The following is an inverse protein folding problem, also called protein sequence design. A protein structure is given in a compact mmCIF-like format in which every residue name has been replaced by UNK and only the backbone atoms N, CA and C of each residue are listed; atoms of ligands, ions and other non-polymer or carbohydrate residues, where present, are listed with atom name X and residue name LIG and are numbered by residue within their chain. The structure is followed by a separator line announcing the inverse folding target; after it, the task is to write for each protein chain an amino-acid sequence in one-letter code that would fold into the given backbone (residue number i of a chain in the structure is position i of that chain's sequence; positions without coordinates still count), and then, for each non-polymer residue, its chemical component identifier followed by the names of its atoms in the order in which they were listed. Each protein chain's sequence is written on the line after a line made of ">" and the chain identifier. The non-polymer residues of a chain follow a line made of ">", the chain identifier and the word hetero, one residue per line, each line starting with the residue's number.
data_IF_298357338878
#
_entry.id   IF_298357338878
#
_cell.length_a   1.000
_cell.length_b   1.000
_cell.length_c   1.000
_cell.angle_alpha   90.00
_cell.angle_beta   90.00
_cell.angle_gamma   90.00
#
_symmetry.space_group_name_H-M   'P 1'
#
loop_
_entity.id
_entity.type
_entity.pdbx_description
1 polymer ?
#
# COMPACT_ATOMS: atom_id res chain seq x y z
N UNK A 1 -3.78 16.81 -12.25
CA UNK A 1 -2.35 16.76 -12.40
C UNK A 1 -1.69 15.93 -11.74
N UNK A 2 -0.65 14.95 -11.82
CA UNK A 2 -0.05 14.33 -10.99
C UNK A 2 1.16 15.59 -10.18
N UNK A 3 1.12 16.14 -9.38
CA UNK A 3 1.90 16.72 -8.10
C UNK A 3 3.21 16.16 -7.44
N UNK A 4 3.06 15.05 -6.91
CA UNK A 4 3.80 14.74 -6.21
C UNK A 4 3.98 12.77 -6.08
N UNK A 5 5.27 12.68 -6.09
CA UNK A 5 4.73 10.60 -5.61
C UNK A 5 5.86 10.29 -4.29
N UNK A 6 5.14 9.67 -3.44
CA UNK A 6 5.99 9.21 -2.29
C UNK A 6 5.32 7.29 -2.56
N UNK A 7 6.83 6.82 -2.12
CA UNK A 7 7.19 5.61 -2.36
C UNK A 7 7.49 5.15 -0.94
N UNK A 8 6.46 4.07 -0.05
CA UNK A 8 6.52 3.74 1.25
C UNK A 8 6.73 1.94 1.17
N UNK A 9 6.99 1.22 2.40
CA UNK A 9 7.56 -0.08 2.65
C UNK A 9 6.16 -0.54 2.80
N UNK A 10 5.55 -1.92 2.08
CA UNK A 10 4.48 -2.47 2.30
C UNK A 10 4.54 -3.51 3.51
N UNK A 11 5.64 -3.41 4.28
CA UNK A 11 5.70 -4.48 5.52
C UNK A 11 4.60 -3.56 6.87
N UNK A 12 3.97 -4.74 7.12
CA UNK A 12 2.61 -3.83 8.26
C UNK A 12 3.79 -3.60 9.89
N UNK A 13 4.65 -4.17 9.81
CA UNK A 13 5.41 -3.64 11.23
C UNK A 13 5.42 -1.89 10.92
N UNK A 14 5.51 -1.38 10.29
CA UNK A 14 5.21 -0.05 10.36
C UNK A 14 4.11 0.57 10.73
N UNK A 15 3.05 -0.58 11.20
CA UNK A 15 2.10 -0.21 12.59
C UNK A 15 2.62 -0.19 13.76
N UNK A 16 2.60 0.86 14.75
CA UNK A 16 3.63 0.43 15.96
C UNK A 16 2.67 -0.67 16.51
N UNK A 17 1.30 -1.14 16.40
CA UNK A 17 0.26 -1.68 17.67
C UNK A 17 1.11 -3.58 16.76
N UNK A 18 1.44 -3.31 15.58
CA UNK A 18 2.25 -4.95 14.85
C UNK A 18 3.55 -4.73 15.44
N UNK A 19 3.74 -3.67 15.92
CA UNK A 19 5.34 -3.56 15.99
C UNK A 19 6.10 -4.48 17.26
N UNK A 20 4.95 -4.02 18.08
CA UNK A 20 5.35 -4.41 19.74
C UNK A 20 6.66 -4.28 20.14
N UNK A 21 7.66 -5.27 20.69
CA UNK A 21 8.62 -4.96 21.20
C UNK A 21 9.93 -4.16 20.21
N UNK A 22 9.87 -4.30 18.56
CA UNK A 22 10.59 -4.03 17.84
C UNK A 22 10.33 -2.46 17.43
N UNK A 23 9.01 -2.01 18.37
CA UNK A 23 8.31 -0.97 17.77
C UNK A 23 9.70 0.51 17.46
N UNK A 24 10.79 0.55 18.63
CA UNK A 24 12.14 1.19 18.53
C UNK A 24 12.56 1.14 17.58
N UNK A 25 12.80 -0.08 16.59
CA UNK A 25 13.63 -0.05 16.10
C UNK A 25 13.03 0.14 14.34
N UNK A 26 11.89 0.24 14.51
CA UNK A 26 11.05 0.52 13.29
C UNK A 26 11.02 2.47 13.02
N UNK A 27 10.74 3.00 14.31
CA UNK A 27 10.18 4.33 14.56
C UNK A 27 11.19 5.30 13.56
N UNK A 28 12.24 5.17 13.17
CA UNK A 28 13.01 5.95 12.19
C UNK A 28 12.28 5.71 11.13
N UNK A 29 11.96 4.71 10.18
CA UNK A 29 11.02 4.14 8.76
C UNK A 29 10.16 4.49 9.02
N UNK A 30 9.34 4.88 10.30
CA UNK A 30 7.98 5.26 10.08
C UNK A 30 7.65 6.41 10.32
N UNK A 31 8.88 7.37 10.70
CA UNK A 31 9.04 8.92 10.89
C UNK A 31 9.10 9.14 9.43
N UNK A 32 9.76 8.73 8.75
CA UNK A 32 10.95 8.66 7.24
C UNK A 32 9.03 8.45 6.01
N UNK A 33 8.21 7.47 6.64
CA UNK A 33 6.98 7.20 5.58
C UNK A 33 6.38 8.23 5.87
N UNK A 34 5.81 8.70 7.39
CA UNK A 34 4.89 9.42 7.01
C UNK A 34 5.55 11.13 6.98
N UNK A 35 6.66 11.65 6.66
CA UNK A 35 6.97 12.47 6.47
C UNK A 35 7.04 12.61 4.75
N UNK A 36 7.60 11.12 4.10
CA UNK A 36 7.73 11.68 2.86
C UNK A 36 5.85 11.87 2.07
N UNK A 37 4.64 10.86 3.40
CA UNK A 37 3.39 10.77 2.63
C UNK A 37 2.84 12.28 2.89
N UNK A 38 3.45 13.13 3.74
CA UNK A 38 2.86 14.57 3.85
C UNK A 38 3.10 15.43 3.13
N UNK A 39 4.50 15.70 2.41
CA UNK A 39 4.14 16.03 0.67
C UNK A 39 3.42 15.88 -0.14
N UNK A 40 2.36 15.19 0.19
CA UNK A 40 1.12 14.62 -0.71
C UNK A 40 0.52 15.64 -1.00
N UNK A 41 -0.87 15.90 -1.71
CA UNK A 41 -1.74 16.88 -1.46
C UNK A 41 -2.87 16.21 -1.04
N UNK A 42 -4.23 16.64 -1.09
CA UNK A 42 -5.18 16.61 -0.07
C UNK A 42 -6.06 15.38 -1.44
N UNK A 43 -5.67 15.16 -2.24
CA UNK A 43 -6.33 13.57 -3.13
C UNK A 43 -5.28 12.65 -3.22
N UNK A 44 -5.29 11.76 -3.21
CA UNK A 44 -4.65 10.75 -3.19
C UNK A 44 -4.88 9.83 -4.20
N UNK A 45 -3.67 8.79 -4.85
CA UNK A 45 -4.01 7.62 -5.73
C UNK A 45 -3.11 6.68 -4.60
N UNK A 46 -3.25 5.80 -4.21
CA UNK A 46 -2.52 4.75 -3.82
C UNK A 46 -2.31 3.73 -4.78
N UNK A 47 -1.16 3.08 -4.53
CA UNK A 47 -0.97 2.15 -5.90
C UNK A 47 0.11 1.10 -5.11
N UNK A 48 -0.88 -0.64 -5.02
CA UNK A 48 0.11 -1.30 -4.42
C UNK A 48 0.24 -2.66 -5.21
N UNK A 49 0.13 -3.95 -4.88
CA UNK A 49 0.12 -5.09 -5.27
C UNK A 49 -1.00 -6.04 -4.87
N UNK A 50 -1.44 -7.40 -5.21
CA UNK A 50 -2.22 -8.18 -4.82
C UNK A 50 -2.81 -9.05 -5.43
N UNK A 51 -4.01 -10.11 -5.22
CA UNK A 51 -4.13 -11.29 -6.20
C UNK A 51 -4.56 -11.42 -7.09
N UNK A 52 -5.40 -10.13 -7.51
CA UNK A 52 -5.78 -10.04 -8.77
C UNK A 52 -5.68 -7.60 -8.74
N UNK A 53 -6.63 -7.37 -9.89
CA UNK A 53 -6.80 -6.28 -10.26
C UNK A 53 -7.77 -5.42 -9.42
N UNK A 54 -7.84 -4.63 -8.61
CA UNK A 54 -8.78 -4.54 -7.89
C UNK A 54 -8.80 -2.74 -7.43
N UNK A 55 -10.09 -1.79 -7.47
CA UNK A 55 -10.08 -0.34 -7.05
C UNK A 55 -10.78 -0.11 -5.49
N UNK A 56 -10.60 0.35 -4.89
CA UNK A 56 -11.14 1.28 -3.69
C UNK A 56 -11.57 2.45 -3.46
N UNK A 57 -12.66 2.95 -3.31
CA UNK A 57 -13.23 4.07 -3.59
C UNK A 57 -12.89 4.56 -2.20
N UNK A 58 -13.21 6.31 -1.84
CA UNK A 58 -12.57 7.13 -0.63
C UNK A 58 -13.65 6.52 0.36
N UNK A 59 -14.83 6.07 0.28
CA UNK A 59 -15.77 5.68 1.09
C UNK A 59 -15.11 3.98 1.77
N UNK A 60 -14.01 3.52 1.02
CA UNK A 60 -13.81 2.11 1.92
C UNK A 60 -13.09 2.30 3.23
N UNK A 61 -13.47 1.60 4.12
CA UNK A 61 -12.91 1.42 5.16
C UNK A 61 -12.19 -0.29 5.24
N UNK A 62 -11.15 -0.22 6.13
CA UNK A 62 -10.58 -1.48 6.67
C UNK A 62 -9.93 -1.81 7.89
N UNK A 63 -9.15 -2.98 8.60
CA UNK A 63 -9.19 -3.32 9.86
C UNK A 63 -7.50 -3.58 9.28
N UNK A 64 -6.89 -3.85 10.46
CA UNK A 64 -5.05 -4.81 10.60
C UNK A 64 -5.83 -5.92 11.33
N UNK A 65 -7.07 -6.45 11.59
CA UNK A 65 -7.31 -7.42 12.77
C UNK A 65 -6.94 -8.76 12.38
N UNK A 66 -6.90 -8.89 10.57
CA UNK A 66 -6.40 -9.94 10.11
C UNK A 66 -4.75 -10.20 10.34
N UNK A 67 -4.01 -9.69 10.98
CA UNK A 67 -3.09 -9.24 11.22
C UNK A 67 -2.59 -8.98 12.82
N UNK A 68 -4.19 -9.57 13.10
CA UNK A 68 -4.23 -9.50 14.98
C UNK A 68 -4.47 -8.49 16.14
N UNK A 69 -4.71 -6.95 15.48
CA UNK A 69 -4.71 -6.24 16.37
C UNK A 69 -5.67 -5.25 15.64
N UNK A 70 -7.18 -4.31 16.38
CA UNK A 70 -8.21 -3.94 15.64
C UNK A 70 -7.51 -2.43 15.55
N UNK A 71 -6.63 -2.15 14.42
CA UNK A 71 -6.41 -1.17 13.94
C UNK A 71 -7.38 -0.82 12.56
N UNK A 72 -8.45 0.18 13.16
CA UNK A 72 -9.28 0.67 11.92
C UNK A 72 -8.85 1.89 10.66
N UNK A 73 -8.99 1.40 9.68
CA UNK A 73 -8.24 2.39 8.33
C UNK A 73 -9.50 3.04 7.70
N UNK A 74 -9.68 4.20 7.34
CA UNK A 74 -10.05 4.87 6.43
C UNK A 74 -10.00 5.52 5.25
N UNK A 75 -10.13 5.43 3.88
CA UNK A 75 -9.51 6.02 2.77
C UNK A 75 -10.09 7.38 2.36
N UNK A 76 -10.92 8.25 3.03
CA UNK A 76 -11.36 9.90 3.71
C UNK A 76 -11.67 9.91 4.92
N UNK A 77 -11.89 11.50 4.96
CA UNK A 77 -12.08 11.93 6.32
C UNK A 77 -13.40 12.04 5.89
N UNK A 78 -13.80 11.14 7.09
CA UNK A 78 -15.91 11.20 7.01
C UNK A 78 -16.20 11.31 8.60
N UNK A 79 -16.78 12.29 8.54
CA UNK A 79 -17.91 12.45 9.88
C UNK A 79 -19.18 12.04 10.00
N UNK A 80 -19.46 11.06 10.45
CA UNK A 80 -20.91 10.20 10.85
C UNK A 80 -20.33 8.73 11.02
N UNK A 81 -21.42 7.94 10.79
CA UNK A 81 -21.11 6.46 10.87
C UNK A 81 -19.83 5.39 10.86
N UNK A 82 -19.55 4.52 11.06
CA UNK A 82 -18.33 4.01 11.02
C UNK A 82 -18.81 3.07 9.77
N UNK A 83 -18.28 2.87 8.55
CA UNK A 83 -18.34 1.81 7.01
C UNK A 83 -18.21 0.84 8.23
N UNK A 84 -18.78 -0.29 7.71
CA UNK A 84 -18.62 -2.10 7.81
C UNK A 84 -17.18 -1.72 6.92
N UNK A 85 -15.60 -2.31 7.69
CA UNK A 85 -14.38 -2.52 7.83
C UNK A 85 -14.97 -3.95 6.35
N UNK A 86 -14.20 -3.44 5.22
CA UNK A 86 -13.93 -4.86 4.01
C UNK A 86 -12.87 -5.00 3.97
N UNK A 87 -12.30 -6.61 3.39
CA UNK A 87 -11.18 -7.07 3.23
C UNK A 87 -10.37 -6.73 2.69
N UNK A 88 -9.54 -5.54 2.69
CA UNK A 88 -8.89 -4.55 2.01
C UNK A 88 -7.37 -5.22 1.99
N UNK A 89 -6.77 -5.08 0.95
CA UNK A 89 -5.21 -5.86 0.65
C UNK A 89 -4.03 -4.37 1.29
N UNK A 90 -3.17 -5.83 1.90
CA UNK A 90 -1.91 -5.17 2.98
C UNK A 90 -1.51 -3.46 2.07
N UNK A 91 -1.64 -3.43 1.01
CA UNK A 91 -1.33 -1.95 0.37
C UNK A 91 -2.36 -1.00 0.42
N UNK A 92 -3.15 -1.28 0.66
CA UNK A 92 -4.68 -0.50 1.10
C UNK A 92 -5.18 -0.54 2.07
N UNK A 93 -4.45 -1.39 3.38
CA UNK A 93 -4.70 -0.89 4.34
C UNK A 93 -3.57 -0.29 5.13
N UNK A 94 -2.23 -0.08 4.69
CA UNK A 94 -1.25 0.84 5.36
C UNK A 94 -1.43 2.04 4.41
N UNK A 95 -1.89 2.00 3.00
CA UNK A 95 -1.66 3.52 2.64
C UNK A 95 -3.20 4.30 3.46
N UNK A 96 -4.12 3.76 4.07
CA UNK A 96 -4.98 4.54 4.43
C UNK A 96 -4.60 4.80 5.59
N UNK A 97 -3.72 3.61 6.37
CA UNK A 97 -3.07 4.29 7.89
C UNK A 97 -1.85 5.51 7.81
N UNK A 98 -1.19 5.32 6.76
CA UNK A 98 -0.17 6.49 6.71
C UNK A 98 -1.04 7.71 6.05
N UNK A 99 -1.98 7.32 5.25
CA UNK A 99 -3.27 8.79 4.66
C UNK A 99 -3.35 9.36 6.21
N UNK A 100 -3.98 8.53 7.36
CA UNK A 100 -4.58 8.59 8.55
C UNK A 100 -4.18 9.32 9.41
N UNK A 101 -2.60 8.90 9.38
CA UNK A 101 -1.14 9.47 9.93
C UNK A 101 -0.80 10.88 9.50
N UNK A 102 -0.66 10.64 8.28
CA UNK A 102 0.24 12.30 7.59
C UNK A 102 -0.63 13.41 7.37
N UNK A 103 -1.42 12.87 6.83
CA UNK A 103 -2.58 14.07 6.00
C UNK A 103 -4.24 13.33 6.40
N UNK A 104 -4.79 14.20 7.35
CA UNK A 104 -5.77 13.00 8.36
C UNK A 104 -7.18 13.79 7.52
N UNK A 105 -7.05 14.89 6.20
CA UNK A 105 -7.95 15.31 5.50
C UNK A 105 -7.80 14.83 4.17
N UNK A 106 -7.15 13.92 3.73
CA UNK A 106 -6.60 13.35 2.22
C UNK A 106 -7.75 12.43 1.86
N UNK A 107 -8.17 12.73 1.04
CA UNK A 107 -9.22 11.49 0.23
C UNK A 107 -8.27 10.66 -0.85
N UNK A 108 -8.72 9.35 -0.87
CA UNK A 108 -7.51 8.36 -1.35
C UNK A 108 -8.38 7.53 -2.39
N UNK A 109 -7.94 6.77 -3.40
CA UNK A 109 -8.72 5.68 -4.37
C UNK A 109 -7.30 4.61 -4.15
N UNK A 110 -7.55 3.78 -3.96
CA UNK A 110 -6.51 2.63 -4.23
C UNK A 110 -6.81 1.74 -5.29
N UNK A 111 -5.47 1.55 -5.73
CA UNK A 111 -5.60 0.95 -7.26
C UNK A 111 -4.36 -0.48 -6.93
N UNK A 112 -5.13 -1.62 -7.00
CA UNK A 112 -4.41 -3.05 -6.80
C UNK A 112 -4.18 -3.16 -8.15
N UNK A 113 -2.80 -4.16 -8.63
CA UNK A 113 -2.46 -4.23 -9.67
C UNK A 113 -1.70 -5.96 -8.94
N UNK A 114 -2.49 -7.15 -9.79
CA UNK A 114 -2.25 -8.53 -9.72
C UNK A 114 -0.14 -8.40 -9.76
N UNK A 115 -0.04 -8.80 -9.34
CA UNK A 115 1.80 -9.09 -8.62
C UNK A 115 2.17 -9.95 -9.71
N UNK A 116 1.60 -10.40 -10.62
CA UNK A 116 2.05 -11.72 -11.30
C UNK A 116 1.92 -10.72 -13.19
N UNK A 117 1.71 -9.61 -13.35
CA UNK A 117 2.48 -8.69 -13.96
C UNK A 117 3.29 -8.77 -15.13
N UNK A 118 3.41 -9.63 -15.89
CA UNK A 118 4.68 -8.69 -16.56
C UNK A 118 5.16 -7.38 -17.02
N UNK A 119 6.04 -7.08 -17.12
CA UNK A 119 7.18 -5.34 -17.04
C UNK A 119 6.23 -4.78 -18.57
N UNK A 120 5.23 -5.65 -19.58
CA UNK A 120 4.68 -4.78 -20.32
C UNK A 120 3.44 -4.37 -20.07
N UNK A 121 2.45 -5.35 -19.23
CA UNK A 121 1.56 -4.69 -18.70
C UNK A 121 1.16 -4.01 -17.98
N UNK A 122 2.37 -3.68 -17.05
CA UNK A 122 2.86 -2.84 -15.96
C UNK A 122 3.08 -1.27 -16.64
N UNK A 123 3.75 -1.20 -17.35
CA UNK A 123 4.02 -0.13 -18.03
C UNK A 123 2.78 0.45 -19.07
N UNK A 124 1.89 -0.69 -19.60
CA UNK A 124 0.72 0.02 -20.23
C UNK A 124 -0.06 0.78 -19.38
N UNK A 125 -0.38 -0.11 -17.88
CA UNK A 125 -1.44 0.25 -16.70
C UNK A 125 -1.07 1.63 -16.08
N UNK A 126 0.41 1.65 -16.06
CA UNK A 126 1.01 2.98 -15.88
C UNK A 126 0.90 3.68 -16.65
N UNK A 127 0.60 3.58 -17.75
CA UNK A 127 0.10 5.02 -18.56
C UNK A 127 -0.81 5.93 -18.65
N UNK A 128 -2.26 4.39 -18.25
CA UNK A 128 -3.25 4.71 -18.52
C UNK A 128 -3.51 5.06 -17.10
N UNK A 129 -3.32 5.16 -15.70
CA UNK A 129 -3.40 5.51 -14.80
C UNK A 129 -2.63 7.39 -14.41
N UNK A 130 -1.72 7.13 -15.40
CA UNK A 130 -0.94 8.78 -15.74
C UNK A 130 -2.38 9.56 -16.87
N UNK A 131 -2.55 9.06 -17.80
CA UNK A 131 -3.26 9.04 -18.77
C UNK A 131 -5.16 9.77 -17.91
N UNK A 132 -5.58 8.64 -16.81
CA UNK A 132 -7.02 8.99 -16.07
C UNK A 132 -6.27 10.71 -14.49
N UNK A 133 -4.90 10.65 -14.15
CA UNK A 133 -4.55 11.41 -13.34
C UNK A 133 -4.41 12.65 -13.82
N UNK A 134 -4.07 12.89 -15.14
CA UNK A 134 -3.82 14.20 -15.98
C UNK A 134 -5.01 14.78 -16.09
N UNK A 135 -6.55 13.98 -16.65
CA UNK A 135 -7.70 14.60 -16.55
C UNK A 135 -7.73 14.92 -15.08
N UNK A 136 -7.31 15.08 -14.37
CA UNK A 136 -8.35 15.81 -13.08
C UNK A 136 -7.87 16.72 -13.02
N UNK A 137 -8.62 17.87 -12.98
CA UNK A 137 -8.07 19.25 -12.34
C UNK A 137 -7.19 19.53 -11.20
N UNK A 138 -7.89 18.82 -10.24
CA UNK A 138 -6.91 18.39 -8.76
C UNK A 138 -5.75 18.11 -9.04
N UNK A 139 -4.58 18.88 -8.30
CA UNK A 139 -3.55 18.61 -7.82
C UNK A 139 -3.44 16.68 -7.60
N UNK A 140 -3.08 16.24 -7.61
CA UNK A 140 -3.20 14.15 -7.41
C UNK A 140 -1.79 14.40 -6.90
N UNK A 141 -1.26 13.56 -5.49
CA UNK A 141 -0.53 12.78 -4.88
C UNK A 141 -0.45 11.14 -4.87
N UNK A 142 0.65 10.40 -4.98
CA UNK A 142 0.24 8.76 -5.35
C UNK A 142 1.22 8.45 -4.83
N UNK A 143 0.34 7.54 -3.66
CA UNK A 143 1.06 7.21 -2.86
C UNK A 143 1.74 5.30 -3.49
N UNK A 144 3.05 5.11 -3.74
CA UNK A 144 2.97 3.75 -3.95
C UNK A 144 3.26 2.53 -2.63
N UNK A 145 2.93 1.85 -2.21
CA UNK A 145 3.08 0.52 -1.24
C UNK A 145 3.71 -0.38 -1.55
N UNK A 146 5.21 -0.69 -1.76
CA UNK A 146 5.40 -1.39 -2.13
C UNK A 146 7.12 -2.06 -1.46
N UNK A 147 7.24 -2.90 -1.56
CA UNK A 147 8.57 -3.41 -0.55
C UNK A 147 9.79 -3.69 -1.97
N UNK A 148 11.01 -3.39 -2.02
CA UNK A 148 12.10 -3.62 -2.29
C UNK A 148 12.16 -5.19 -2.69
N UNK A 149 13.09 -5.45 -3.24
CA UNK A 149 13.98 -6.82 -3.83
C UNK A 149 13.71 -7.61 -2.61
N UNK A 150 13.16 -8.74 -1.85
CA UNK A 150 13.55 -9.85 -0.78
C UNK A 150 14.88 -10.55 -0.84
N UNK A 151 15.59 -10.04 -1.72
CA UNK A 151 16.83 -10.41 -1.93
C UNK A 151 18.17 -10.30 -1.09
N UNK A 152 18.08 -8.76 -0.36
CA UNK A 152 19.10 -8.21 0.09
C UNK A 152 19.66 -9.12 1.07
N UNK A 153 19.20 -9.91 2.17
CA UNK A 153 19.69 -10.55 3.01
C UNK A 153 19.14 -12.76 2.72
N UNK A 154 20.07 -13.61 3.55
CA UNK A 154 19.59 -15.01 3.27
C UNK A 154 18.61 -15.71 4.34
N UNK A 155 18.39 -14.16 5.10
CA UNK A 155 17.01 -14.36 6.30
C UNK A 155 16.37 -13.56 5.39
N UNK A 156 15.45 -12.95 4.85
CA UNK A 156 14.39 -12.43 3.99
C UNK A 156 13.86 -13.61 3.76
N UNK A 157 12.08 -13.23 3.93
CA UNK A 157 11.79 -14.54 4.09
C UNK A 157 11.80 -14.41 2.14
N UNK A 158 11.79 -15.54 1.50
CA UNK A 158 11.95 -16.27 0.49
C UNK A 158 10.70 -17.07 0.25
N UNK A 159 9.55 -16.77 -0.51
CA UNK A 159 8.62 -17.49 -1.28
C UNK A 159 8.95 -19.07 -1.09
N UNK A 160 8.77 -19.66 -0.84
CA UNK A 160 9.56 -21.51 -0.49
C UNK A 160 8.58 -21.96 -1.62
N UNK A 161 8.33 -21.49 -3.08
CA UNK A 161 7.54 -22.72 -4.09
C UNK A 161 9.07 -23.19 -4.66
N UNK A 162 10.06 -23.81 -3.99
CA UNK A 162 11.26 -24.58 -4.55
C UNK A 162 10.44 -25.91 -5.38
N UNK A 163 10.41 -25.88 -6.70
CA UNK A 163 9.85 -26.77 -7.01
C UNK A 163 10.77 -28.54 -7.06
N UNK A 164 10.20 -29.14 -6.91
CA UNK A 164 11.19 -30.21 -6.69
C UNK A 164 10.74 -31.08 -8.18
N UNK A 165 12.04 -31.17 -9.10
CA UNK A 165 11.51 -32.19 -10.15
C UNK A 165 12.50 -33.22 -10.02
N UNK A 166 11.99 -34.27 -10.02
CA UNK A 166 12.92 -35.92 -9.88
C UNK A 166 13.80 -36.10 -10.82
N UNK A 167 14.98 -36.33 -10.42
CA UNK A 167 16.15 -36.59 -10.66
C UNK A 167 15.79 -38.04 -11.67
N UNK A 168 16.11 -38.56 -12.81
CA UNK A 168 15.63 -39.76 -13.57
C UNK A 168 17.19 -40.29 -13.26
N UNK A 169 17.18 -41.25 -12.16
CA UNK A 169 18.74 -42.67 -12.33
C UNK A 169 18.60 -43.02 -13.53
N UNK A 170 20.02 -43.81 -13.51
CA UNK A 170 20.59 -44.23 -14.66
C UNK A 170 20.19 -45.47 -15.10
#
# INVERSE_FOLDING_TARGET
>A
MLSAIAIVPSAPVLVPELAGAAAAEVADLVAATLAAAALLPERWVIIGTGPADEEFGPDAAGTFAGFGVDVRVRLSPQDGDEPEPLALPVCALLGGWVRGRAQPQASARVRVYRGDHGATAALRRGRELRTEIDRLPEPIGVLVVADGANTLTPSAPADTTRTTRPRKRP
#
